data_IF_758610737127
#
_entry.id   IF_758610737127
#
_cell.length_a   1.000
_cell.length_b   1.000
_cell.length_c   1.000
_cell.angle_alpha   90.00
_cell.angle_beta   90.00
_cell.angle_gamma   90.00
#
_symmetry.space_group_name_H-M   'P 1'
#
loop_
_entity.id
_entity.type
_entity.pdbx_description
1 polymer ?
#
# COMPACT_ATOMS: atom_id res chain seq x y z
N UNK A 1 -5.91 -1.01 16.52
CA UNK A 1 -5.91 -0.99 15.48
C UNK A 1 -4.85 0.10 14.80
N UNK A 2 -3.88 -0.14 13.52
CA UNK A 2 -2.98 0.13 12.94
C UNK A 2 -2.91 0.99 11.66
N UNK A 3 -2.24 1.65 11.37
CA UNK A 3 -2.45 2.41 9.87
C UNK A 3 -1.27 2.74 9.51
N UNK A 4 -0.66 2.11 8.51
CA UNK A 4 0.46 1.89 7.73
C UNK A 4 0.38 2.96 6.43
N UNK A 5 1.89 3.51 6.36
CA UNK A 5 1.89 4.55 5.73
C UNK A 5 2.65 4.36 4.90
N UNK A 6 3.12 3.95 3.53
CA UNK A 6 4.13 3.71 2.30
C UNK A 6 4.25 4.86 1.51
N UNK A 7 5.29 5.09 1.11
CA UNK A 7 6.02 6.27 0.38
C UNK A 7 6.81 5.74 -0.26
N UNK A 8 6.51 5.58 -2.05
CA UNK A 8 7.84 5.65 -2.79
C UNK A 8 8.39 6.44 -3.73
N UNK A 9 9.42 6.96 -3.93
CA UNK A 9 10.02 7.93 -5.06
C UNK A 9 10.59 6.28 -5.91
N UNK A 10 9.51 7.05 -7.03
CA UNK A 10 10.07 6.58 -8.02
C UNK A 10 11.12 7.13 -8.97
N UNK A 11 12.12 6.21 -9.76
CA UNK A 11 12.73 7.13 -10.93
C UNK A 11 12.31 7.70 -12.20
N UNK A 12 12.55 9.18 -12.29
CA UNK A 12 11.84 9.71 -13.28
C UNK A 12 11.44 9.38 -14.41
N UNK A 13 10.50 9.48 -14.60
CA UNK A 13 9.48 9.23 -15.81
C UNK A 13 9.21 7.68 -15.86
N UNK A 14 8.95 6.83 -14.39
CA UNK A 14 8.29 5.48 -14.39
C UNK A 14 7.07 5.74 -13.78
N UNK A 15 6.35 6.71 -13.17
CA UNK A 15 4.98 6.54 -12.96
C UNK A 15 4.26 5.88 -13.75
N UNK A 16 3.90 6.19 -14.67
CA UNK A 16 2.87 5.52 -15.56
C UNK A 16 3.30 4.19 -15.79
N UNK A 17 4.33 3.70 -15.83
CA UNK A 17 4.78 1.92 -15.92
C UNK A 17 4.31 1.49 -14.48
N UNK A 18 4.54 2.00 -13.17
CA UNK A 18 5.00 1.15 -12.82
C UNK A 18 2.92 1.62 -12.20
N UNK A 19 2.40 2.38 -12.20
CA UNK A 19 0.60 2.39 -11.88
C UNK A 19 0.05 1.47 -13.22
N UNK A 20 0.55 1.49 -14.04
CA UNK A 20 -0.19 0.51 -14.87
C UNK A 20 0.04 -1.14 -14.36
N UNK A 21 1.55 -1.41 -14.20
CA UNK A 21 1.70 -2.52 -13.67
C UNK A 21 1.46 -2.74 -12.20
N UNK A 22 1.02 -1.93 -11.36
CA UNK A 22 0.32 -1.78 -9.98
C UNK A 22 -0.69 -2.15 -10.34
N UNK A 23 -1.59 -1.67 -10.55
CA UNK A 23 -3.04 -2.12 -11.11
C UNK A 23 -3.74 -3.27 -11.64
N UNK A 24 -2.90 -3.42 -12.55
CA UNK A 24 -2.91 -4.88 -12.87
C UNK A 24 -2.51 -6.51 -12.52
N UNK A 25 -1.12 -6.27 -12.00
CA UNK A 25 -0.85 -7.52 -11.19
C UNK A 25 -0.80 -7.36 -9.25
N UNK A 26 -0.27 -5.67 -9.29
CA UNK A 26 -0.19 -5.80 -7.93
C UNK A 26 -1.20 -5.25 -7.29
N UNK A 27 -2.23 -4.51 -7.33
CA UNK A 27 -3.14 -4.31 -6.76
C UNK A 27 -4.27 -5.67 -6.21
N UNK A 28 -4.08 -6.19 -7.23
CA UNK A 28 -4.93 -7.70 -6.68
C UNK A 28 -4.44 -8.59 -5.42
N UNK A 29 -3.12 -8.59 -5.58
CA UNK A 29 -2.58 -9.21 -5.14
C UNK A 29 -2.16 -8.79 -3.57
N UNK A 30 -1.91 -7.32 -3.46
CA UNK A 30 -2.12 -6.89 -2.19
C UNK A 30 -3.61 -6.71 -1.17
N UNK A 31 -4.36 -6.29 -2.36
CA UNK A 31 -5.99 -6.75 -1.57
C UNK A 31 -6.11 -8.07 -0.92
N UNK A 32 -5.80 -8.99 -1.37
CA UNK A 32 -6.04 -9.84 -1.57
C UNK A 32 -5.32 -10.52 -0.01
N UNK A 33 -3.77 -10.06 -0.10
CA UNK A 33 -3.31 -10.47 1.47
C UNK A 33 -3.51 -9.24 2.63
N UNK A 34 -2.88 -8.17 2.09
CA UNK A 34 -3.27 -6.85 3.07
C UNK A 34 -4.23 -6.48 3.35
N UNK A 35 -5.42 -6.73 2.68
CA UNK A 35 -6.71 -6.58 2.87
C UNK A 35 -7.29 -5.14 2.48
N UNK A 36 -7.36 -4.07 3.81
CA UNK A 36 -8.04 -2.88 3.63
C UNK A 36 -6.92 -1.79 3.28
N UNK A 37 -7.42 -1.22 2.05
CA UNK A 37 -6.32 -0.22 1.64
C UNK A 37 -7.44 0.83 1.34
N UNK A 38 -7.21 2.44 2.08
CA UNK A 38 -7.59 3.06 2.14
C UNK A 38 -7.68 4.53 1.67
N UNK A 39 -6.49 4.38 1.25
CA UNK A 39 -5.76 5.90 0.50
C UNK A 39 -4.53 5.28 -0.86
N UNK A 40 -4.57 5.99 -1.93
CA UNK A 40 -3.54 6.08 -2.97
C UNK A 40 -3.65 7.40 -3.77
N UNK A 41 -1.89 7.75 -3.66
CA UNK A 41 -1.86 9.22 -4.19
C UNK A 41 -0.73 9.39 -5.17
N UNK A 42 -1.17 10.05 -5.58
CA UNK A 42 0.33 10.17 -6.51
C UNK A 42 0.99 11.47 -6.39
N UNK A 43 1.59 12.21 -5.82
CA UNK A 43 1.86 13.40 -5.38
C UNK A 43 2.29 14.55 -6.36
N UNK A 44 1.26 15.64 -6.30
CA UNK A 44 1.07 16.68 -7.25
C UNK A 44 2.22 17.67 -7.74
N UNK A 45 1.69 18.40 -6.03
CA UNK A 45 3.09 19.39 -6.18
C UNK A 45 3.57 19.25 -4.35
N UNK A 46 4.81 19.45 -4.87
CA UNK A 46 5.84 18.66 -3.57
C UNK A 46 6.85 17.83 -4.53
N UNK A 47 7.49 17.36 -3.61
CA UNK A 47 8.44 15.84 -4.21
C UNK A 47 7.96 15.52 -4.95
N UNK A 48 8.43 15.33 -5.95
CA UNK A 48 8.31 14.54 -7.51
C UNK A 48 8.03 12.79 -7.59
N UNK A 49 7.13 12.46 -8.31
CA UNK A 49 7.52 11.37 -8.54
C UNK A 49 7.47 9.85 -7.46
N UNK A 50 6.63 10.59 -6.18
CA UNK A 50 6.36 10.65 -5.13
C UNK A 50 4.55 9.26 -4.92
N UNK A 51 4.61 8.65 -4.39
CA UNK A 51 3.12 7.36 -4.78
C UNK A 51 3.58 7.70 -3.30
N UNK A 52 1.92 7.77 -2.65
CA UNK A 52 1.70 6.98 -0.99
C UNK A 52 0.35 6.60 -0.90
N UNK A 53 0.54 5.09 -0.01
CA UNK A 53 -0.62 3.99 -0.29
C UNK A 53 -0.66 4.31 0.93
N UNK A 54 -1.76 3.69 1.71
CA UNK A 54 -2.49 3.19 3.14
C UNK A 54 -3.33 2.52 3.21
N UNK A 55 -2.77 1.81 4.28
CA UNK A 55 -3.07 0.74 4.80
C UNK A 55 -3.99 0.29 6.07
N UNK A 56 -4.88 -0.15 6.36
CA UNK A 56 -5.10 -0.46 7.61
C UNK A 56 -5.14 -2.47 8.34
N UNK A 57 -4.78 -2.36 9.50
CA UNK A 57 -4.61 -3.62 9.93
C UNK A 57 -5.41 -3.55 11.46
N UNK A 58 -5.84 -4.56 12.02
CA UNK A 58 -6.08 -4.93 13.11
C UNK A 58 -5.00 -4.82 14.14
N UNK A 59 -3.83 -5.32 14.41
CA UNK A 59 -3.01 -4.82 15.11
C UNK A 59 -1.09 -5.29 14.16
N UNK A 60 -0.34 -4.99 15.39
CA UNK A 60 0.42 -5.66 14.32
C UNK A 60 1.35 -7.58 13.98
N UNK A 61 0.57 -7.98 14.80
CA UNK A 61 0.50 -9.27 14.52
C UNK A 61 -0.60 -9.74 13.28
N UNK A 62 -1.50 -8.91 13.14
CA UNK A 62 -2.24 -9.32 11.77
C UNK A 62 -1.72 -8.41 10.45
N UNK A 63 -1.06 -7.59 10.65
CA UNK A 63 -0.07 -6.68 9.67
C UNK A 63 0.99 -7.85 9.69
N UNK A 64 1.54 -8.55 10.38
CA UNK A 64 2.86 -9.62 9.72
C UNK A 64 2.44 -10.91 9.33
N UNK A 65 1.25 -11.37 9.78
CA UNK A 65 0.39 -12.62 9.20
C UNK A 65 -0.06 -12.06 8.17
N UNK A 66 -0.10 -10.82 7.76
CA UNK A 66 -1.04 -10.50 5.78
C UNK A 66 0.26 -10.51 5.64
N UNK A 67 1.62 -9.86 5.40
CA UNK A 67 2.65 -9.68 4.92
C UNK A 67 3.78 -11.17 4.67
N UNK A 68 3.37 -11.94 5.62
CA UNK A 68 3.99 -13.28 5.31
C UNK A 68 3.12 -13.81 4.71
N UNK A 69 2.08 -14.10 4.61
CA UNK A 69 1.06 -14.80 3.34
C UNK A 69 1.23 -14.33 1.91
N UNK A 70 1.53 -12.56 2.00
CA UNK A 70 2.37 -11.94 0.77
C UNK A 70 3.28 -12.71 -0.18
N UNK A 71 4.38 -12.55 0.84
CA UNK A 71 5.90 -13.22 0.53
C UNK A 71 5.43 -14.75 0.27
N UNK A 72 5.01 -15.59 0.81
CA UNK A 72 4.48 -16.81 0.09
C UNK A 72 3.78 -16.97 -1.25
N UNK A 73 2.84 -15.92 -1.40
CA UNK A 73 2.19 -16.23 -2.69
C UNK A 73 3.22 -15.87 -4.33
N UNK A 74 3.20 -17.07 -4.96
CA UNK A 74 4.15 -17.20 -6.07
C UNK A 74 4.10 -15.82 -6.78
N UNK A 75 2.87 -15.52 -6.95
CA UNK A 75 2.69 -14.29 -7.78
C UNK A 75 3.49 -12.97 -7.61
N UNK A 76 3.93 -13.03 -5.74
CA UNK A 76 4.57 -11.54 -5.39
C UNK A 76 5.77 -11.43 -6.05
N UNK A 77 6.81 -12.27 -6.03
CA UNK A 77 8.23 -12.09 -6.63
C UNK A 77 8.46 -11.83 -8.09
N UNK A 78 7.60 -12.24 -8.69
CA UNK A 78 7.25 -12.06 -10.35
C UNK A 78 6.59 -10.70 -10.66
N UNK A 79 5.59 -10.06 -9.85
CA UNK A 79 5.26 -8.62 -9.97
C UNK A 79 6.51 -7.55 -9.29
N UNK A 80 7.12 -8.14 -7.93
CA UNK A 80 8.19 -7.01 -7.72
C UNK A 80 9.11 -7.17 -8.60
N UNK A 81 9.59 -8.22 -9.43
CA UNK A 81 10.48 -8.02 -10.44
C UNK A 81 10.17 -6.72 -11.75
N UNK A 82 9.45 -6.87 -12.02
CA UNK A 82 8.50 -5.87 -12.82
C UNK A 82 9.13 -4.09 -12.05
N UNK A 83 8.07 -4.69 -10.58
CA UNK A 83 8.10 -2.83 -10.18
C UNK A 83 8.84 -2.52 -9.34
N UNK A 84 9.89 -3.26 -8.55
CA UNK A 84 10.63 -2.79 -7.57
C UNK A 84 11.82 -2.04 -8.46
N UNK A 85 12.38 -2.32 -9.71
CA UNK A 85 13.64 -1.47 -10.05
C UNK A 85 13.07 -0.46 -10.54
N UNK A 86 11.76 0.05 -10.33
CA UNK A 86 11.57 1.52 -10.77
C UNK A 86 11.03 2.17 -9.84
N UNK A 87 11.30 1.58 -8.17
CA UNK A 87 11.62 2.66 -6.91
C UNK A 87 13.04 3.05 -7.54
N UNK A 88 13.44 4.13 -6.25
CA UNK A 88 14.39 4.56 -6.15
C UNK A 88 14.54 4.90 -4.46
N UNK A 89 13.66 4.87 -3.64
CA UNK A 89 13.30 4.84 -2.51
C UNK A 89 11.93 4.49 -1.28
N UNK A 90 12.31 4.12 -0.30
CA UNK A 90 10.82 3.63 -0.24
C UNK A 90 11.35 4.26 1.38
N UNK A 91 9.99 4.92 2.47
CA UNK A 91 9.49 5.01 3.43
C UNK A 91 8.12 4.48 4.07
N UNK A 92 8.31 3.76 5.45
CA UNK A 92 7.60 3.27 5.73
C UNK A 92 7.08 3.76 7.18
N UNK A 93 5.42 4.38 7.49
CA UNK A 93 5.41 4.57 8.56
C UNK A 93 3.76 3.97 9.25
N UNK A 94 3.89 3.62 10.51
CA UNK A 94 2.54 2.95 11.22
C UNK A 94 2.17 3.69 12.32
N UNK A 95 0.89 3.98 12.49
CA UNK A 95 0.81 5.13 13.07
C UNK A 95 -0.43 4.31 13.79
N UNK A 96 -1.22 5.01 14.74
CA UNK A 96 -2.05 5.02 15.74
C UNK A 96 -3.13 5.99 14.87
N UNK A 97 -4.88 5.79 14.79
CA UNK A 97 -5.65 6.36 15.30
C UNK A 97 -6.28 6.90 16.18
N UNK A 98 -6.19 8.19 16.32
CA UNK A 98 -6.95 8.25 17.91
C UNK A 98 -8.11 7.87 18.19
N UNK A 99 -8.57 7.31 19.33
CA UNK A 99 -9.68 7.01 19.72
C UNK A 99 -11.00 7.74 19.21
N UNK A 100 -11.15 8.98 19.07
CA UNK A 100 -12.08 9.54 18.20
C UNK A 100 -12.07 9.26 17.01
N UNK A 101 -11.13 8.95 15.99
CA UNK A 101 -10.58 8.98 14.64
C UNK A 101 -11.41 8.11 14.40
N UNK A 102 -11.05 6.39 15.57
CA UNK A 102 -10.60 4.76 14.89
C UNK A 102 -12.09 4.39 14.52
N UNK A 103 -13.34 4.85 15.16
CA UNK A 103 -14.51 4.48 14.68
C UNK A 103 -15.27 4.51 13.11
N UNK A 104 -14.35 6.27 12.91
CA UNK A 104 -14.60 7.13 11.13
C UNK A 104 -14.16 6.18 10.75
N UNK A 105 -12.70 6.00 10.82
CA UNK A 105 -11.68 4.90 9.86
C UNK A 105 -12.60 3.73 9.47
N UNK A 106 -13.27 3.17 10.98
CA UNK A 106 -13.63 1.56 10.37
C UNK A 106 -14.86 1.58 9.83
N UNK A 107 -15.37 2.53 9.64
CA UNK A 107 -16.53 2.89 8.70
C UNK A 107 -16.34 3.23 7.47
N UNK A 108 -15.27 3.94 6.88
CA UNK A 108 -15.17 4.14 5.75
C UNK A 108 -14.21 3.45 4.82
N UNK A 109 -13.69 2.32 5.80
CA UNK A 109 -13.39 0.95 5.60
C UNK A 109 -14.35 -0.44 5.45
N UNK A 110 -15.31 0.05 5.94
CA UNK A 110 -16.48 -0.88 5.71
C UNK A 110 -17.27 -0.40 4.54
N UNK A 111 -17.12 1.18 4.40
CA UNK A 111 -18.24 1.24 2.95
C UNK A 111 -17.35 1.24 1.61
N UNK A 112 -16.31 1.01 1.62
CA UNK A 112 -15.23 0.85 0.43
C UNK A 112 -14.97 -0.09 0.39
N UNK A 113 -14.99 -1.39 1.23
CA UNK A 113 -15.57 -2.49 0.35
C UNK A 113 -16.58 -2.75 -0.85
N UNK A 114 -15.78 -3.51 -1.69
CA UNK A 114 -17.21 -3.98 -2.75
C UNK A 114 -17.92 -5.26 -2.40
#
# INVERSE_FOLDING_TARGET
MIVEERMYTLHVGKVPEFMETYEREGLPLLRRHLGDMFGFFINEIGPQNLIVHLWAFESFEDREKRRAALAADPAWPAYRAKNQPRIMSQETRVMRPPAFFEPILKAMLKAGKP
#
